data_IF_268747971152
#
_entry.id   IF_268747971152
#
_cell.length_a   1.000
_cell.length_b   1.000
_cell.length_c   1.000
_cell.angle_alpha   90.00
_cell.angle_beta   90.00
_cell.angle_gamma   90.00
#
_symmetry.space_group_name_H-M   'P 1'
#
loop_
_entity.id
_entity.type
_entity.pdbx_description
1 polymer ?
#
# COMPACT_ATOMS: atom_id res chain seq x y z
N UNK A 1 5.25 -34.78 8.83
CA UNK A 1 5.41 -34.65 10.53
C UNK A 1 5.44 -33.15 10.91
N UNK A 2 4.87 -33.18 11.98
CA UNK A 2 4.69 -31.65 12.49
C UNK A 2 5.31 -30.85 12.37
N UNK A 3 6.80 -31.17 12.52
CA UNK A 3 8.46 -30.49 12.41
C UNK A 3 8.64 -29.67 10.97
N UNK A 4 7.91 -30.79 9.59
CA UNK A 4 7.86 -30.30 8.89
C UNK A 4 7.04 -29.23 8.13
N UNK A 5 5.55 -28.58 9.05
CA UNK A 5 4.71 -27.69 8.58
C UNK A 5 5.30 -26.13 8.56
N UNK A 6 6.07 -25.52 9.63
CA UNK A 6 6.76 -24.50 9.71
C UNK A 6 7.89 -23.88 8.50
N UNK A 7 8.45 -25.32 8.30
CA UNK A 7 9.20 -25.11 6.55
C UNK A 7 8.88 -24.90 5.52
N UNK A 8 7.82 -25.58 5.56
CA UNK A 8 6.49 -25.39 4.51
C UNK A 8 6.01 -24.53 4.15
N UNK A 9 5.38 -23.85 5.40
CA UNK A 9 4.82 -22.60 5.47
C UNK A 9 5.94 -21.35 5.19
N UNK A 10 7.33 -21.35 5.67
CA UNK A 10 8.31 -20.51 5.44
C UNK A 10 8.97 -20.85 3.96
N UNK A 11 8.61 -21.60 2.95
CA UNK A 11 9.07 -21.98 1.67
C UNK A 11 7.65 -21.24 0.92
N UNK A 12 6.51 -21.15 1.55
CA UNK A 12 5.54 -20.55 0.74
C UNK A 12 5.27 -19.09 1.37
N UNK A 13 5.59 -18.29 2.18
CA UNK A 13 5.80 -17.64 2.36
C UNK A 13 6.86 -16.51 1.53
N UNK A 14 7.97 -17.25 1.44
CA UNK A 14 8.79 -16.73 0.95
C UNK A 14 9.01 -16.63 -0.55
N UNK A 15 8.38 -17.16 -1.39
CA UNK A 15 7.27 -17.45 -2.89
C UNK A 15 6.73 -16.52 -2.96
N UNK A 16 5.79 -16.59 -2.07
CA UNK A 16 4.99 -15.27 -2.35
C UNK A 16 5.03 -14.14 -2.25
N UNK A 17 6.19 -13.63 -1.13
CA UNK A 17 6.69 -12.80 -1.45
C UNK A 17 7.51 -12.20 -2.61
N UNK A 18 8.36 -13.18 -3.07
CA UNK A 18 9.01 -13.37 -4.09
C UNK A 18 7.96 -12.57 -5.51
N UNK A 19 7.44 -13.54 -5.74
CA UNK A 19 5.88 -13.17 -6.86
C UNK A 19 5.39 -11.63 -6.83
N UNK A 20 4.81 -11.31 -5.53
CA UNK A 20 4.48 -10.06 -5.09
C UNK A 20 5.29 -8.79 -5.70
N UNK A 21 6.41 -9.02 -4.56
CA UNK A 21 7.84 -8.36 -4.61
C UNK A 21 8.45 -7.56 -6.06
N UNK A 22 8.15 -8.44 -7.26
CA UNK A 22 8.92 -8.74 -8.37
C UNK A 22 9.39 -7.19 -9.12
N UNK A 23 8.05 -6.70 -8.67
CA UNK A 23 8.38 -5.09 -8.99
C UNK A 23 9.65 -4.68 -8.91
N UNK A 24 10.95 -4.83 -7.49
CA UNK A 24 11.61 -4.49 -7.38
C UNK A 24 12.78 -4.76 -8.15
N UNK A 25 12.40 -5.91 -9.16
CA UNK A 25 13.39 -5.68 -9.99
C UNK A 25 13.52 -4.49 -11.57
N UNK A 26 12.54 -4.28 -11.44
CA UNK A 26 12.11 -2.71 -12.42
C UNK A 26 12.77 -1.63 -11.66
N UNK A 27 13.52 -1.35 -10.51
CA UNK A 27 14.25 -0.62 -10.07
C UNK A 27 15.74 -0.23 -10.73
N UNK A 28 16.29 -1.93 -11.55
CA UNK A 28 17.38 -1.51 -12.59
C UNK A 28 16.72 -1.20 -13.70
N UNK A 29 18.11 -0.25 -13.99
CA UNK A 29 19.19 0.27 -13.30
C UNK A 29 18.95 1.29 -12.47
N UNK A 30 19.71 1.52 -11.08
CA UNK A 30 20.14 2.38 -10.12
C UNK A 30 20.75 2.96 -10.22
N UNK A 31 21.38 3.29 -11.33
CA UNK A 31 22.30 4.52 -12.03
C UNK A 31 21.89 5.51 -11.60
N UNK A 32 20.52 6.09 -11.53
CA UNK A 32 19.89 7.01 -11.22
C UNK A 32 19.82 7.44 -9.61
N UNK A 33 20.37 6.38 -8.93
CA UNK A 33 20.74 7.19 -7.58
C UNK A 33 22.45 6.83 -7.58
N UNK A 34 23.21 6.90 -8.59
CA UNK A 34 24.52 7.27 -8.14
C UNK A 34 25.30 5.57 -8.44
N UNK A 35 24.21 4.86 -8.17
CA UNK A 35 24.91 3.34 -8.58
C UNK A 35 25.61 2.55 -9.42
N UNK A 36 26.63 2.37 -9.43
CA UNK A 36 27.62 1.75 -10.81
C UNK A 36 26.33 0.61 -11.36
N UNK A 37 26.28 0.36 -12.51
CA UNK A 37 25.65 0.09 -13.30
C UNK A 37 25.87 -1.61 -13.12
N UNK A 38 27.02 -2.32 -13.02
CA UNK A 38 27.34 -3.32 -12.61
C UNK A 38 26.85 -4.13 -10.90
N UNK A 39 26.81 -2.92 -10.19
CA UNK A 39 25.73 -3.82 -9.10
C UNK A 39 25.02 -3.16 -9.06
N UNK A 40 24.27 -2.69 -9.60
CA UNK A 40 22.33 -2.10 -9.31
C UNK A 40 21.48 -3.49 -9.37
N UNK A 41 22.21 -4.56 -10.66
CA UNK A 41 20.89 -5.72 -10.48
C UNK A 41 21.41 -6.96 -9.30
N UNK A 42 22.73 -7.21 -8.95
CA UNK A 42 22.97 -7.33 -7.60
C UNK A 42 22.10 -6.97 -6.29
N UNK A 43 22.08 -5.53 -5.98
CA UNK A 43 21.54 -4.75 -4.85
C UNK A 43 19.69 -5.11 -5.45
N UNK A 44 19.44 -4.41 -6.51
CA UNK A 44 18.02 -5.36 -6.56
C UNK A 44 17.47 -6.50 -6.27
N UNK A 45 18.21 -7.41 -6.59
CA UNK A 45 17.95 -8.87 -6.14
C UNK A 45 18.06 -9.11 -4.96
N UNK A 46 19.22 -8.67 -4.21
CA UNK A 46 19.36 -8.87 -2.25
C UNK A 46 18.45 -7.81 -1.85
N UNK A 47 17.47 -6.71 -2.08
CA UNK A 47 16.63 -6.28 -1.43
C UNK A 47 15.36 -7.44 -1.40
N UNK A 48 15.29 -7.46 -2.92
CA UNK A 48 13.80 -8.87 -3.04
C UNK A 48 14.15 -9.62 -2.07
N UNK A 49 15.49 -10.66 -2.21
CA UNK A 49 15.74 -11.62 -1.01
C UNK A 49 15.39 -11.47 0.06
N UNK A 50 15.95 -10.89 0.72
CA UNK A 50 15.50 -9.65 1.71
C UNK A 50 14.41 -9.73 2.40
N UNK A 51 13.25 -8.72 1.33
CA UNK A 51 12.06 -9.21 1.54
C UNK A 51 11.87 -10.82 1.66
N UNK A 52 11.67 -11.45 1.11
CA UNK A 52 11.34 -12.94 0.77
C UNK A 52 11.64 -13.58 1.93
N UNK A 53 12.97 -13.48 2.41
CA UNK A 53 13.45 -13.93 3.52
C UNK A 53 12.34 -13.45 5.02
N UNK A 54 12.18 -12.10 4.75
CA UNK A 54 11.43 -11.75 6.08
C UNK A 54 9.80 -12.25 5.88
N UNK A 55 9.02 -12.72 4.94
CA UNK A 55 8.01 -13.27 4.75
C UNK A 55 8.02 -14.98 4.58
N UNK A 56 9.25 -15.23 4.54
CA UNK A 56 9.65 -16.96 5.04
C UNK A 56 9.70 -16.96 6.69
N UNK A 57 10.04 -15.97 7.15
CA UNK A 57 10.65 -16.39 8.52
C UNK A 57 9.55 -15.54 9.47
N UNK A 58 8.26 -15.22 8.91
CA UNK A 58 7.02 -14.79 9.36
C UNK A 58 6.29 -15.87 9.21
N UNK A 59 5.82 -16.50 8.41
CA UNK A 59 5.20 -17.65 8.28
C UNK A 59 5.83 -18.35 8.87
N UNK A 60 6.77 -18.84 8.99
CA UNK A 60 7.12 -20.35 10.03
C UNK A 60 6.86 -19.86 11.31
N UNK A 61 7.39 -18.13 12.06
CA UNK A 61 6.79 -18.19 12.77
C UNK A 61 5.31 -18.46 13.34
N UNK A 62 4.56 -17.91 12.74
CA UNK A 62 3.00 -18.06 12.56
C UNK A 62 2.78 -19.10 12.54
N UNK A 63 3.20 -20.31 11.78
CA UNK A 63 2.84 -21.74 11.75
C UNK A 63 3.59 -22.37 12.98
N UNK A 64 5.08 -21.99 13.24
CA UNK A 64 5.31 -22.42 14.76
C UNK A 64 4.29 -22.66 15.84
N UNK A 65 3.84 -20.78 15.98
CA UNK A 65 2.89 -20.59 16.88
C UNK A 65 1.78 -21.16 16.98
N UNK A 66 1.25 -22.12 15.92
CA UNK A 66 0.39 -22.06 15.40
C UNK A 66 0.58 -23.88 15.46
N UNK A 67 1.84 -24.47 15.57
CA UNK A 67 2.22 -25.99 16.46
C UNK A 67 1.78 -25.77 17.73
N UNK A 68 2.62 -24.50 18.34
CA UNK A 68 2.41 -24.78 19.56
C UNK A 68 0.78 -24.26 20.11
N UNK A 69 0.04 -23.66 19.40
CA UNK A 69 -1.02 -23.31 20.58
C UNK A 69 -2.05 -24.88 20.26
N UNK A 70 -1.71 -25.70 19.27
CA UNK A 70 -2.48 -26.95 18.87
C UNK A 70 -3.30 -27.57 20.12
N UNK A 71 -1.62 -27.38 20.65
CA UNK A 71 -2.07 -28.86 22.31
C UNK A 71 -2.57 -27.90 23.23
N UNK A 72 -2.72 -26.32 22.94
CA UNK A 72 -2.83 -25.73 24.52
C UNK A 72 -4.56 -24.91 24.34
N UNK A 73 -4.79 -24.73 23.57
CA UNK A 73 -6.27 -23.77 23.00
C UNK A 73 -6.78 -24.57 22.45
N UNK A 74 -8.36 -24.62 22.51
CA UNK A 74 -9.12 -25.35 21.38
C UNK A 74 -9.46 -24.29 20.10
N UNK A 75 -9.85 -25.50 19.07
CA UNK A 75 -9.26 -25.10 17.65
C UNK A 75 -10.12 -23.97 17.40
N UNK A 76 -11.08 -23.42 17.75
CA UNK A 76 -11.69 -21.82 17.33
C UNK A 76 -10.85 -21.16 18.36
N UNK A 77 -10.95 -21.02 19.62
CA UNK A 77 -9.82 -19.67 20.10
C UNK A 77 -8.14 -19.77 19.79
N UNK A 78 -7.58 -21.11 18.99
CA UNK A 78 -6.58 -21.11 18.22
C UNK A 78 -6.49 -19.85 16.85
N UNK A 79 -7.82 -20.62 16.40
CA UNK A 79 -8.09 -19.31 15.20
C UNK A 79 -8.20 -18.17 15.15
N UNK A 80 -8.97 -18.28 16.00
CA UNK A 80 -9.30 -16.72 16.74
C UNK A 80 -8.13 -15.48 16.99
N UNK A 81 -7.35 -16.15 17.87
CA UNK A 81 -6.12 -15.55 18.28
C UNK A 81 -4.88 -15.64 16.98
N UNK A 82 -4.79 -16.73 16.12
CA UNK A 82 -3.85 -16.89 14.93
C UNK A 82 -4.23 -15.57 14.64
N UNK A 83 -5.76 -15.88 13.81
CA UNK A 83 -6.00 -14.48 13.23
C UNK A 83 -5.85 -13.09 13.26
N UNK A 84 -6.14 -13.04 14.99
CA UNK A 84 -5.79 -11.66 15.38
C UNK A 84 -4.67 -11.14 15.39
N UNK A 85 -3.87 -12.23 15.54
CA UNK A 85 -2.04 -11.66 15.72
C UNK A 85 -1.40 -11.45 14.62
N UNK A 86 -1.97 -11.77 13.09
CA UNK A 86 -1.85 -11.63 11.68
C UNK A 86 -2.46 -10.28 11.32
N UNK A 87 -3.23 -10.44 11.82
CA UNK A 87 -4.48 -8.88 11.46
C UNK A 87 -3.24 -7.45 12.52
N UNK A 88 -2.82 -7.92 13.74
CA UNK A 88 -2.35 -7.01 14.10
C UNK A 88 -0.72 -6.79 13.66
N UNK A 89 -0.32 -8.36 13.16
CA UNK A 89 0.91 -7.61 12.23
C UNK A 89 1.12 -7.10 10.68
N UNK A 90 0.09 -6.92 10.47
CA UNK A 90 -0.18 -6.76 9.17
C UNK A 90 -0.17 -4.94 9.36
N UNK A 91 -0.92 -4.43 10.30
CA UNK A 91 -0.86 -3.63 10.87
C UNK A 91 0.15 -3.20 11.01
N UNK A 92 1.06 -3.75 11.89
CA UNK A 92 2.72 -3.11 12.00
C UNK A 92 3.34 -3.34 10.94
N UNK A 93 3.22 -4.00 9.80
CA UNK A 93 4.02 -4.10 8.91
C UNK A 93 3.96 -3.72 7.70
N UNK A 94 2.54 -3.18 7.45
CA UNK A 94 2.25 -1.46 7.08
C UNK A 94 2.85 -0.70 7.12
N UNK A 95 3.35 -0.07 8.46
CA UNK A 95 4.10 0.96 8.74
C UNK A 95 6.16 1.14 8.07
N UNK A 96 5.54 0.04 7.83
CA UNK A 96 7.08 -0.46 7.86
C UNK A 96 7.85 -0.72 6.36
N UNK A 97 9.59 -0.02 6.02
CA UNK A 97 10.31 -0.33 4.87
C UNK A 97 10.03 -1.32 3.93
N UNK A 98 9.08 -2.31 4.34
CA UNK A 98 9.32 -3.68 3.23
C UNK A 98 8.08 -2.91 2.58
N UNK A 99 7.40 -2.58 2.39
CA UNK A 99 6.73 -2.35 1.24
C UNK A 99 5.49 -3.65 1.04
N UNK A 100 4.91 -3.82 2.27
CA UNK A 100 3.87 -5.02 3.01
C UNK A 100 2.53 -4.66 3.03
N UNK A 101 2.17 -5.73 1.28
CA UNK A 101 0.65 -5.28 0.93
C UNK A 101 0.02 -6.33 1.54
N UNK A 102 -0.31 -6.35 2.91
CA UNK A 102 -1.51 -7.79 3.60
C UNK A 102 -2.12 -8.08 2.69
N UNK A 103 -2.68 -9.33 3.56
CA UNK A 103 -3.91 -9.88 3.34
C UNK A 103 -5.39 -8.96 2.97
N UNK A 104 -5.51 -8.22 3.78
CA UNK A 104 -6.68 -7.54 4.17
C UNK A 104 -6.61 -6.50 2.65
N UNK A 105 -5.71 -5.47 2.49
CA UNK A 105 -5.34 -4.64 1.46
C UNK A 105 -5.47 -5.37 0.24
N UNK A 106 -4.94 -6.26 0.11
CA UNK A 106 -5.19 -7.70 -1.40
C UNK A 106 -6.72 -7.18 -2.06
N UNK A 107 -7.23 -7.17 -1.13
CA UNK A 107 -8.91 -7.62 -1.36
C UNK A 107 -9.68 -6.21 -2.40
N UNK A 108 -8.88 -4.91 -1.40
CA UNK A 108 -9.44 -3.47 -1.40
C UNK A 108 -9.81 -3.31 -3.09
N UNK A 109 -9.12 -3.77 -4.18
CA UNK A 109 -9.24 -2.99 -5.45
C UNK A 109 -10.11 -4.45 -6.12
N UNK A 110 -10.43 -5.86 -5.38
CA UNK A 110 -11.20 -6.67 -6.02
C UNK A 110 -12.55 -6.75 -5.57
N UNK A 111 -12.82 -6.19 -4.66
CA UNK A 111 -14.33 -6.86 -3.75
C UNK A 111 -14.18 -5.52 -2.92
N UNK A 112 -15.46 -4.63 -3.24
CA UNK A 112 -15.71 -3.36 -3.14
C UNK A 112 -16.62 -3.88 -1.74
N UNK A 113 -17.31 -4.28 -1.56
CA UNK A 113 -18.30 -4.94 -0.76
C UNK A 113 -17.72 -5.36 0.43
N UNK A 114 -16.93 -6.07 0.55
CA UNK A 114 -16.25 -6.61 1.33
C UNK A 114 -14.80 -5.76 2.42
N UNK A 115 -14.49 -4.82 0.99
CA UNK A 115 -13.49 -3.67 1.04
C UNK A 115 -14.59 -2.65 2.09
N UNK A 116 -14.97 -2.09 2.09
CA UNK A 116 -15.96 -0.92 2.32
C UNK A 116 -16.19 -1.28 4.41
N UNK A 117 -15.99 -2.47 4.72
CA UNK A 117 -15.61 -2.80 6.03
C UNK A 117 -14.78 -2.79 6.92
N UNK A 118 -13.59 -1.62 6.40
CA UNK A 118 -12.05 -1.35 5.86
C UNK A 118 -12.19 0.12 7.23
N UNK A 119 -13.74 0.69 6.74
CA UNK A 119 -13.88 1.67 7.76
C UNK A 119 -13.95 1.40 9.30
N UNK A 120 -14.31 0.54 9.43
CA UNK A 120 -14.42 -0.23 10.90
C UNK A 120 -13.65 -0.57 11.34
N UNK A 121 -12.56 -1.57 11.06
CA UNK A 121 -12.13 -3.01 10.95
C UNK A 121 -10.54 -2.45 10.66
N UNK A 122 -10.25 -1.62 9.54
CA UNK A 122 -9.22 -1.67 8.88
C UNK A 122 -8.41 -2.57 8.13
N UNK A 123 -7.66 -2.67 7.13
CA UNK A 123 -7.14 -3.90 6.19
C UNK A 123 -6.31 -5.25 7.57
N UNK A 124 -6.33 -4.85 8.73
CA UNK A 124 -5.67 -6.19 9.78
C UNK A 124 -7.02 -6.77 9.71
N UNK A 125 -8.34 -5.90 10.32
CA UNK A 125 -9.59 -6.60 10.54
C UNK A 125 -10.04 -7.32 9.55
N UNK A 126 -10.11 -7.20 7.96
CA UNK A 126 -9.85 -7.55 7.21
C UNK A 126 -9.04 -8.58 6.64
N UNK A 127 -8.28 -8.96 7.27
CA UNK A 127 -7.13 -10.12 6.97
C UNK A 127 -7.37 -11.27 8.21
N UNK A 128 -8.14 -10.79 9.19
CA UNK A 128 -8.54 -11.32 10.20
C UNK A 128 -10.11 -12.26 9.85
N UNK A 129 -10.88 -11.85 9.08
CA UNK A 129 -11.85 -11.97 8.34
C UNK A 129 -11.82 -13.01 7.72
N UNK A 130 -10.84 -12.74 6.56
CA UNK A 130 -9.96 -13.82 5.02
C UNK A 130 -9.50 -14.99 5.83
N UNK A 131 -8.33 -14.84 7.13
CA UNK A 131 -8.10 -15.99 8.09
C UNK A 131 -9.06 -16.98 8.53
N UNK A 132 -9.92 -16.75 9.07
CA UNK A 132 -11.04 -17.08 9.47
C UNK A 132 -12.12 -18.05 8.93
N UNK A 133 -12.31 -17.52 7.38
CA UNK A 133 -12.58 -18.09 6.35
C UNK A 133 -11.76 -19.17 5.94
N UNK A 134 -10.60 -18.96 5.75
CA UNK A 134 -9.93 -19.80 5.18
C UNK A 134 -10.02 -21.22 6.11
N UNK A 135 -10.10 -20.68 7.46
CA UNK A 135 -10.07 -21.98 9.00
C UNK A 135 -11.61 -22.59 8.99
N UNK A 136 -12.61 -22.05 8.75
CA UNK A 136 -13.87 -22.62 8.51
C UNK A 136 -13.97 -23.39 7.37
N UNK A 137 -13.18 -22.96 6.08
CA UNK A 137 -13.55 -23.98 5.10
C UNK A 137 -12.60 -25.10 4.55
N UNK A 138 -11.42 -24.99 5.85
CA UNK A 138 -10.43 -26.24 5.94
C UNK A 138 -11.35 -27.11 6.31
N UNK A 139 -11.88 -26.46 7.79
CA UNK A 139 -12.86 -27.25 8.71
C UNK A 139 -13.95 -28.05 7.88
N UNK A 140 -14.21 -27.72 6.18
CA UNK A 140 -15.49 -28.27 5.65
C UNK A 140 -16.78 -27.45 6.27
N UNK A 141 -16.96 -26.34 7.02
CA UNK A 141 -18.01 -25.96 7.47
C UNK A 141 -18.61 -25.18 6.37
N UNK A 142 -18.68 -25.68 5.05
CA UNK A 142 -19.05 -25.00 4.26
C UNK A 142 -20.48 -23.79 4.29
N UNK A 143 -21.49 -24.70 5.26
CA UNK A 143 -22.88 -24.23 5.39
C UNK A 143 -22.41 -22.53 6.60
N UNK A 144 -21.91 -22.64 7.17
CA UNK A 144 -20.76 -21.53 7.70
C UNK A 144 -20.24 -20.90 7.52
N UNK A 145 -19.45 -20.80 6.08
CA UNK A 145 -18.72 -20.41 5.65
C UNK A 145 -19.76 -19.75 4.35
N UNK A 146 -20.39 -19.81 4.07
CA UNK A 146 -21.15 -19.43 3.08
C UNK A 146 -22.39 -18.29 3.64
N UNK A 147 -22.67 -18.63 4.79
CA UNK A 147 -23.72 -17.82 5.63
C UNK A 147 -22.68 -16.45 5.68
N UNK A 148 -21.51 -16.44 6.78
CA UNK A 148 -20.74 -15.40 6.87
C UNK A 148 -20.15 -14.76 5.59
N UNK A 149 -19.77 -15.29 4.26
CA UNK A 149 -20.13 -14.59 3.57
C UNK A 149 -21.02 -13.67 2.76
N UNK A 150 -22.05 -14.61 2.69
CA UNK A 150 -23.11 -13.35 2.69
C UNK A 150 -23.62 -13.02 3.25
N UNK A 151 -23.41 -12.82 4.61
CA UNK A 151 -24.09 -11.75 5.66
C UNK A 151 -22.89 -10.31 5.45
N UNK A 152 -21.20 -10.94 4.99
CA UNK A 152 -20.51 -9.48 5.26
C UNK A 152 -20.38 -8.85 3.99
N UNK A 153 -21.01 -9.53 2.73
CA UNK A 153 -21.13 -9.42 1.43
C UNK A 153 -22.56 -8.21 1.53
N UNK A 154 -23.72 -8.90 2.29
CA UNK A 154 -24.81 -8.07 2.21
C UNK A 154 -24.26 -7.21 3.31
N UNK A 155 -23.86 -6.67 4.36
CA UNK A 155 -23.90 -5.68 4.87
C UNK A 155 -22.55 -4.58 4.44
N UNK A 156 -21.63 -5.10 3.82
CA UNK A 156 -20.62 -3.89 2.38
C UNK A 156 -21.55 -3.60 1.54
N UNK A 157 -22.44 -4.19 0.91
CA UNK A 157 -23.28 -3.84 0.13
C UNK A 157 -24.80 -3.00 0.61
N UNK A 158 -25.46 -2.76 2.02
CA UNK A 158 -25.97 -2.09 2.46
C UNK A 158 -25.11 -0.85 2.84
N UNK A 159 -23.92 -1.11 3.36
CA UNK A 159 -23.28 -0.34 3.69
C UNK A 159 -22.45 1.32 2.79
N UNK A 160 -22.07 -0.01 1.40
CA UNK A 160 -22.39 1.51 0.22
C UNK A 160 -23.62 2.43 -0.28
N UNK A 161 -24.76 1.54 -0.55
CA UNK A 161 -25.96 2.05 -0.88
C UNK A 161 -26.37 3.45 0.02
N UNK A 162 -25.83 2.75 1.74
CA UNK A 162 -26.81 3.79 2.72
C UNK A 162 -25.62 4.95 3.22
N UNK A 163 -24.65 5.38 2.26
CA UNK A 163 -23.94 6.09 2.69
C UNK A 163 -24.80 7.28 2.91
N UNK A 164 -23.75 8.61 3.95
CA UNK A 164 -24.43 9.87 4.15
C UNK A 164 -24.76 10.49 3.04
N UNK A 165 -25.66 11.68 2.50
CA UNK A 165 -26.00 12.08 1.51
C UNK A 165 -24.70 13.05 1.52
N UNK A 166 -23.79 13.38 0.16
CA UNK A 166 -23.32 13.97 -0.22
C UNK A 166 -24.23 15.99 -0.06
N UNK A 167 -22.94 16.48 1.08
CA UNK A 167 -23.23 17.78 1.42
C UNK A 167 -22.89 18.83 0.30
N UNK A 168 -22.09 18.48 -0.56
CA UNK A 168 -21.29 19.55 -1.48
C UNK A 168 -20.31 18.31 -2.04
N UNK A 169 -20.00 19.64 -3.27
CA UNK A 169 -18.81 18.80 -4.38
C UNK A 169 -18.08 20.29 -4.30
N UNK A 170 -17.06 19.86 -4.51
CA UNK A 170 -15.84 20.44 -4.55
C UNK A 170 -15.09 20.02 -6.20
N UNK A 171 -15.03 21.19 -7.10
CA UNK A 171 -13.92 21.15 -8.55
C UNK A 171 -13.03 20.97 -8.42
N UNK A 172 -11.95 19.80 -8.89
CA UNK A 172 -10.43 20.01 -8.92
C UNK A 172 -10.20 19.51 -9.86
N UNK A 173 -8.97 19.36 -10.58
CA UNK A 173 -8.27 19.13 -11.00
C UNK A 173 -7.12 18.41 -10.47
N UNK A 174 -6.87 16.97 -11.14
CA UNK A 174 -5.68 16.31 -10.77
C UNK A 174 -4.82 16.32 -11.87
N UNK A 175 -3.52 16.42 -11.75
CA UNK A 175 -2.53 16.49 -12.26
C UNK A 175 -1.49 15.42 -12.51
N UNK A 176 -1.59 14.34 -13.20
CA UNK A 176 -0.65 13.06 -13.08
C UNK A 176 0.16 12.93 -14.53
N UNK A 177 1.54 13.63 -14.17
CA UNK A 177 2.65 13.71 -15.27
C UNK A 177 3.22 13.04 -15.58
N UNK A 178 2.50 11.28 -14.97
CA UNK A 178 3.44 10.18 -15.74
C UNK A 178 4.75 9.81 -15.75
N UNK A 179 5.41 10.45 -14.97
CA UNK A 179 6.95 10.32 -15.28
C UNK A 179 7.66 8.91 -14.58
N UNK A 180 8.22 8.55 -15.69
CA UNK A 180 9.21 6.81 -14.85
C UNK A 180 10.05 7.39 -14.00
N UNK A 181 9.86 6.92 -13.11
CA UNK A 181 10.93 6.80 -11.91
C UNK A 181 12.75 7.02 -11.90
N UNK A 182 12.85 6.19 -13.37
CA UNK A 182 13.96 6.25 -13.68
C UNK A 182 14.30 8.01 -14.38
N UNK A 183 13.49 8.47 -14.79
CA UNK A 183 13.70 9.75 -15.56
C UNK A 183 13.48 10.80 -14.38
N UNK A 184 13.09 10.90 -13.35
CA UNK A 184 12.35 11.81 -12.32
C UNK A 184 13.62 12.51 -12.28
N UNK A 185 14.58 12.22 -12.05
CA UNK A 185 16.00 12.72 -11.45
C UNK A 185 16.99 13.04 -12.86
N UNK A 186 16.62 13.04 -14.30
CA UNK A 186 17.17 13.75 -15.38
C UNK A 186 17.33 14.97 -15.23
N UNK A 187 18.28 16.03 -15.57
CA UNK A 187 18.66 17.52 -15.39
C UNK A 187 17.74 17.86 -16.66
N UNK A 188 17.48 17.22 -17.43
CA UNK A 188 16.03 17.54 -18.98
C UNK A 188 14.81 17.75 -18.43
N UNK A 189 14.47 16.17 -17.44
CA UNK A 189 12.93 16.36 -17.20
C UNK A 189 12.75 17.51 -16.00
N UNK A 190 13.96 17.90 -15.38
CA UNK A 190 13.72 18.67 -13.85
C UNK A 190 13.89 20.48 -14.53
N UNK A 191 14.20 20.48 -15.65
CA UNK A 191 14.16 21.65 -16.62
C UNK A 191 12.74 21.71 -17.44
N UNK A 192 11.96 20.90 -17.68
CA UNK A 192 11.21 21.11 -17.72
C UNK A 192 9.70 21.04 -17.49
N UNK A 193 10.28 20.31 -16.05
CA UNK A 193 8.82 20.22 -14.74
C UNK A 193 7.95 21.40 -14.80
N UNK A 194 8.54 23.04 -14.55
CA UNK A 194 8.06 24.11 -13.89
C UNK A 194 7.16 24.38 -15.32
N UNK A 195 7.55 24.13 -16.43
CA UNK A 195 6.84 24.40 -17.86
C UNK A 195 5.45 23.80 -17.98
N UNK A 196 5.72 22.38 -17.51
CA UNK A 196 4.67 21.46 -17.40
C UNK A 196 3.79 21.74 -16.49
N UNK A 197 4.04 22.14 -14.98
CA UNK A 197 3.12 22.04 -14.10
C UNK A 197 2.32 23.90 -14.58
N UNK A 198 3.37 25.02 -15.15
CA UNK A 198 2.67 26.38 -15.56
C UNK A 198 1.25 25.92 -16.38
N UNK A 199 1.59 24.92 -17.57
CA UNK A 199 0.55 24.56 -18.18
C UNK A 199 -0.38 23.92 -17.43
N UNK A 200 -0.56 22.60 -17.12
CA UNK A 200 -1.24 22.20 -15.82
C UNK A 200 -2.53 23.21 -15.44
N UNK A 201 -1.63 24.52 -14.75
CA UNK A 201 -2.49 25.41 -13.93
C UNK A 201 -3.29 26.10 -14.60
N UNK A 202 -2.12 26.74 -15.57
CA UNK A 202 -3.47 27.15 -17.40
C UNK A 202 -4.15 26.56 -17.66
N UNK A 203 -4.76 25.27 -17.57
CA UNK A 203 -5.45 24.59 -18.14
C UNK A 203 -6.64 24.49 -17.30
N UNK A 204 -5.96 24.21 -15.96
CA UNK A 204 -7.35 24.22 -15.39
C UNK A 204 -7.69 25.34 -14.47
N UNK A 205 -7.07 26.82 -14.69
CA UNK A 205 -7.54 28.09 -15.09
C UNK A 205 -8.93 28.29 -15.52
N UNK A 206 -8.23 27.56 -17.20
CA UNK A 206 -9.22 27.86 -18.15
C UNK A 206 -10.47 27.24 -18.16
N UNK A 207 -10.60 26.31 -17.54
CA UNK A 207 -11.63 25.31 -16.60
C UNK A 207 -12.55 26.39 -16.25
N UNK A 208 -11.80 26.81 -15.21
CA UNK A 208 -12.20 27.66 -13.94
C UNK A 208 -12.49 27.19 -12.72
N UNK A 209 -11.23 25.88 -12.88
CA UNK A 209 -11.59 24.96 -11.36
C UNK A 209 -10.60 25.74 -10.76
N UNK A 210 -10.80 25.60 -9.18
CA UNK A 210 -10.40 26.39 -8.07
C UNK A 210 -9.11 26.16 -7.89
N UNK A 211 -8.88 24.64 -7.52
CA UNK A 211 -7.51 23.78 -7.77
C UNK A 211 -7.03 22.84 -7.87
N UNK A 212 -5.82 22.66 -8.21
CA UNK A 212 -4.83 21.51 -9.17
C UNK A 212 -4.16 20.79 -7.64
N UNK A 213 -4.60 19.44 -8.10
CA UNK A 213 -3.49 18.63 -7.25
C UNK A 213 -2.84 18.02 -7.79
N UNK A 214 -2.12 17.77 -7.40
CA UNK A 214 -0.47 17.60 -8.15
C UNK A 214 0.45 16.44 -7.47
N UNK A 215 0.91 15.40 -7.58
CA UNK A 215 1.35 14.63 -6.99
C UNK A 215 2.66 14.76 -5.91
N UNK A 216 2.86 13.66 -4.93
CA UNK A 216 3.99 13.62 -4.05
C UNK A 216 5.31 14.02 -4.70
N UNK A 217 6.25 15.14 -4.41
CA UNK A 217 7.74 15.31 -5.23
C UNK A 217 7.58 16.05 -6.47
N UNK A 218 6.45 16.36 -6.65
CA UNK A 218 6.07 17.65 -7.27
C UNK A 218 7.45 19.19 -7.32
N UNK A 219 6.76 19.51 -5.91
CA UNK A 219 7.89 20.89 -5.85
C UNK A 219 9.10 20.15 -4.90
N UNK A 220 10.56 19.82 -5.39
CA UNK A 220 11.38 19.08 -5.32
C UNK A 220 12.24 20.07 -4.15
N UNK A 221 13.10 19.31 -3.27
CA UNK A 221 13.91 20.07 -2.24
C UNK A 221 14.61 21.23 -2.85
N UNK A 222 15.48 21.12 -4.43
CA UNK A 222 16.04 21.48 -5.54
C UNK A 222 15.34 22.55 -6.13
N UNK A 223 13.64 22.81 -6.05
CA UNK A 223 13.18 23.60 -6.95
C UNK A 223 13.84 25.19 -6.89
N UNK A 224 14.62 26.08 -7.61
CA UNK A 224 14.62 27.53 -7.75
C UNK A 224 13.90 28.33 -8.25
N UNK A 225 13.12 28.00 -9.15
CA UNK A 225 12.60 28.70 -10.24
C UNK A 225 11.04 29.52 -9.28
N UNK A 226 11.08 30.79 -9.60
CA UNK A 226 9.49 31.11 -9.04
C UNK A 226 8.48 30.11 -8.92
N UNK A 227 7.66 30.28 -7.98
CA UNK A 227 6.18 29.48 -8.00
C UNK A 227 5.13 30.08 -8.95
N UNK A 228 4.80 29.08 -10.03
CA UNK A 228 4.06 29.53 -10.67
C UNK A 228 2.78 30.19 -10.32
N UNK A 229 3.09 31.26 -11.15
CA UNK A 229 1.42 32.16 -10.59
C UNK A 229 -0.19 31.62 -11.78
N UNK A 230 -1.31 31.67 -10.93
CA UNK A 230 -2.35 31.05 -11.53
C UNK A 230 -3.81 32.17 -10.89
N UNK A 231 -4.41 31.49 -10.99
CA UNK A 231 -5.96 31.60 -10.60
C UNK A 231 -6.25 30.40 -10.08
N UNK A 232 -5.97 29.45 -10.24
CA UNK A 232 -6.03 28.21 -9.47
C UNK A 232 -4.81 27.94 -8.79
N UNK A 233 -5.60 27.66 -7.26
CA UNK A 233 -4.97 26.91 -6.26
C UNK A 233 -4.07 25.47 -6.49
N UNK A 234 -2.64 25.35 -6.01
CA UNK A 234 -1.61 24.29 -5.99
C UNK A 234 -1.95 23.95 -4.96
N UNK A 235 -2.69 22.40 -4.59
CA UNK A 235 -2.03 21.70 -3.88
C UNK A 235 -0.96 20.25 -4.06
N UNK A 236 0.45 20.36 -3.83
CA UNK A 236 0.90 19.56 -3.69
C UNK A 236 2.02 19.00 -2.80
N UNK A 237 2.76 17.86 -3.17
CA UNK A 237 3.33 17.37 -2.08
C UNK A 237 4.78 17.99 -2.38
N UNK A 238 5.61 18.33 -1.78
CA UNK A 238 6.99 18.86 -1.65
C UNK A 238 7.67 19.10 0.01
N UNK A 239 8.55 19.90 0.07
CA UNK A 239 9.61 20.27 1.32
C UNK A 239 9.64 21.26 1.87
N UNK A 240 9.75 21.33 2.90
CA UNK A 240 9.19 22.57 3.81
C UNK A 240 10.89 22.54 5.10
N UNK A 241 11.54 23.41 4.96
CA UNK A 241 12.57 23.52 6.14
C UNK A 241 11.93 23.88 7.36
N UNK A 242 11.86 22.76 8.47
CA UNK A 242 11.25 23.41 9.99
C UNK A 242 12.48 23.46 10.80
N UNK A 243 13.06 24.53 11.14
CA UNK A 243 13.79 24.23 12.23
C UNK A 243 15.46 23.67 11.70
N UNK A 244 15.57 23.63 10.68
CA UNK A 244 17.02 23.32 10.30
C UNK A 244 17.10 21.82 9.52
N UNK A 245 15.15 21.19 9.79
CA UNK A 245 15.52 20.04 9.01
C UNK A 245 14.29 20.00 7.92
N UNK A 246 14.84 19.07 6.43
CA UNK A 246 13.99 19.13 5.57
C UNK A 246 12.72 18.09 5.75
N UNK A 247 11.44 18.45 5.65
CA UNK A 247 10.48 17.70 6.32
C UNK A 247 9.30 17.54 5.05
N UNK A 248 9.29 16.31 4.52
CA UNK A 248 8.27 16.23 3.36
C UNK A 248 6.52 16.86 4.02
N UNK A 249 6.08 17.75 3.07
CA UNK A 249 4.92 18.44 3.60
C UNK A 249 4.26 18.66 2.29
N UNK A 250 2.55 18.60 2.62
CA UNK A 250 1.49 18.85 2.25
C UNK A 250 1.48 20.62 1.58
N UNK A 251 1.90 20.80 1.02
CA UNK A 251 2.25 22.54 0.05
C UNK A 251 0.75 23.17 -0.17
N UNK A 252 0.09 24.40 0.29
CA UNK A 252 -0.70 24.83 -0.88
C UNK A 252 -0.58 26.13 -0.96
N UNK A 253 -0.56 26.27 -2.05
CA UNK A 253 0.20 27.73 -2.62
C UNK A 253 -1.13 28.55 -3.64
N UNK A 254 -1.46 29.55 -3.32
CA UNK A 254 -2.43 30.48 -4.38
C UNK A 254 -1.81 31.83 -4.82
#
# INVERSE_FOLDING_TARGET
SVSSRPRLAGLWGGLAVLVSHRWLLGLHPLTWMGVPAVLSLPIALGLLLVCAFAGAGLLMLWSGLACWLSTRVRPLGQALLLSLLWGLAEVWLSGSPMFWIGLGGSLLPMDPWLAVLARWIGAGGLAVVVLLWAWVIVRRQVVMAVLTLVMAHGLGFWLLHHQAPITGSLDLAVWQPAIPTREKFSLERQRRFPDALQAALDQAAARSVPWLVAPEGTLSSSWRTPLPESSTALLSGGFRQVRGQLMSSLLMLQ
#
